data_IF_603215171672
#
_entry.id   IF_603215171672
#
_cell.length_a   1.000
_cell.length_b   1.000
_cell.length_c   1.000
_cell.angle_alpha   90.00
_cell.angle_beta   90.00
_cell.angle_gamma   90.00
#
_symmetry.space_group_name_H-M   'P 1'
#
loop_
_entity.id
_entity.type
_entity.pdbx_description
1 polymer ?
#
# COMPACT_ATOMS: atom_id res chain seq x y z
N UNK A 1 -6.69 -14.83 9.26
CA UNK A 1 -6.49 -13.77 8.67
C UNK A 1 -7.71 -14.13 7.38
N UNK A 2 -8.44 -13.63 7.07
CA UNK A 2 -9.62 -14.04 5.91
C UNK A 2 -8.49 -13.49 4.75
N UNK A 3 -9.14 -14.37 3.52
CA UNK A 3 -8.10 -14.39 2.73
C UNK A 3 -8.75 -12.64 1.63
N UNK A 4 -7.98 -11.97 0.91
CA UNK A 4 -8.21 -11.14 0.59
C UNK A 4 -9.55 -10.74 -0.33
N UNK A 5 -9.52 -12.80 -0.96
CA UNK A 5 -10.74 -13.00 -1.70
C UNK A 5 -11.63 -12.86 -0.70
N UNK A 6 -11.75 -13.46 0.24
CA UNK A 6 -12.91 -13.61 1.20
C UNK A 6 -13.50 -11.74 1.53
N UNK A 7 -13.12 -10.41 1.44
CA UNK A 7 -13.01 -9.50 1.80
C UNK A 7 -13.96 -9.29 0.48
N UNK A 8 -13.36 -9.74 -0.83
CA UNK A 8 -14.10 -8.95 -2.02
C UNK A 8 -15.49 -9.44 -1.90
N UNK A 9 -15.47 -10.91 -1.52
CA UNK A 9 -16.79 -11.74 -1.47
C UNK A 9 -17.74 -10.79 -0.19
N UNK A 10 -17.26 -10.43 0.92
CA UNK A 10 -17.91 -9.85 1.59
C UNK A 10 -18.37 -8.19 1.19
N UNK A 11 -17.56 -7.34 0.21
CA UNK A 11 -17.89 -6.39 -0.22
C UNK A 11 -19.02 -6.48 -1.31
N UNK A 12 -19.06 -7.23 -1.78
CA UNK A 12 -19.68 -8.16 -3.05
C UNK A 12 -21.07 -8.34 -2.45
N UNK A 13 -21.48 -8.53 -0.76
CA UNK A 13 -22.74 -9.29 -0.60
C UNK A 13 -22.99 -10.20 -0.88
N UNK A 14 -24.62 -10.18 -0.25
CA UNK A 14 -25.69 -11.11 -1.47
C UNK A 14 -25.98 -10.72 -2.61
N UNK A 15 -25.66 -9.39 -2.84
CA UNK A 15 -26.03 -8.92 -4.50
C UNK A 15 -25.18 -8.96 -5.37
N UNK A 16 -23.60 -9.49 -5.38
CA UNK A 16 -22.58 -9.75 -6.32
C UNK A 16 -22.84 -8.45 -7.30
N UNK A 17 -22.97 -7.54 -6.79
CA UNK A 17 -22.86 -6.36 -6.93
C UNK A 17 -22.07 -5.27 -6.90
N UNK A 18 -20.69 -4.99 -7.06
CA UNK A 18 -19.88 -4.13 -6.46
C UNK A 18 -19.52 -2.85 -6.82
N UNK A 19 -19.92 -1.61 -6.09
CA UNK A 19 -20.37 -0.04 -6.74
C UNK A 19 -18.82 0.33 -6.82
N UNK A 20 -18.71 1.72 -7.48
CA UNK A 20 -16.97 2.18 -7.78
C UNK A 20 -16.38 2.23 -5.93
N UNK A 21 -17.67 2.73 -5.61
CA UNK A 21 -16.95 3.16 -4.08
C UNK A 21 -15.98 2.12 -3.12
N UNK A 22 -17.24 0.82 -3.44
CA UNK A 22 -16.31 -1.00 -3.00
C UNK A 22 -15.50 -1.24 -3.66
N UNK A 23 -15.08 -1.21 -5.18
CA UNK A 23 -13.86 -0.96 -5.89
C UNK A 23 -12.58 -0.59 -5.25
N UNK A 24 -12.83 0.96 -4.79
CA UNK A 24 -12.07 1.90 -4.77
C UNK A 24 -11.61 1.53 -3.34
N UNK A 25 -12.90 1.12 -2.45
CA UNK A 25 -12.32 0.45 -1.08
C UNK A 25 -11.75 -1.07 -1.01
N UNK A 26 -11.77 -1.75 -1.92
CA UNK A 26 -11.39 -3.13 -1.72
C UNK A 26 -9.95 -2.70 -2.54
N UNK A 27 -9.41 -1.86 -3.42
CA UNK A 27 -8.40 -1.79 -3.93
C UNK A 27 -7.19 -0.74 -3.04
N UNK A 28 -8.06 -0.28 -1.76
CA UNK A 28 -7.10 0.21 -0.94
C UNK A 28 -7.16 -0.76 0.25
N UNK A 29 -7.47 -1.31 0.30
CA UNK A 29 -7.72 -2.73 1.45
C UNK A 29 -6.54 -3.85 0.98
N UNK A 30 -6.50 -4.44 -0.65
CA UNK A 30 -5.17 -4.73 -1.01
C UNK A 30 -4.37 -4.31 -0.85
N UNK A 31 -3.83 -2.87 -1.40
CA UNK A 31 -2.95 -2.20 -0.78
C UNK A 31 -2.26 -1.74 0.12
N UNK A 32 -2.92 -1.30 1.23
CA UNK A 32 -2.94 -1.04 2.37
C UNK A 32 -2.71 -2.63 3.63
N UNK A 33 -3.87 -3.40 3.37
CA UNK A 33 -4.27 -4.30 4.52
C UNK A 33 -3.84 -6.00 4.28
N UNK A 34 -3.65 -6.15 2.84
CA UNK A 34 -2.60 -6.80 2.51
C UNK A 34 -1.26 -7.11 1.39
N UNK A 35 -1.03 -5.81 1.44
CA UNK A 35 0.40 -5.57 0.59
C UNK A 35 0.54 -5.92 -0.40
N UNK A 36 -0.39 -6.06 -1.39
CA UNK A 36 -0.09 -6.33 -2.65
C UNK A 36 0.14 -4.61 -3.32
N UNK A 37 1.02 -5.08 -4.08
CA UNK A 37 0.61 -3.76 -5.18
C UNK A 37 -0.87 -3.45 -6.30
N UNK A 38 -0.62 -2.26 -6.22
CA UNK A 38 -2.31 -1.99 -6.97
C UNK A 38 -2.67 -2.95 -8.09
N UNK A 39 -1.86 -3.83 -8.96
CA UNK A 39 -1.87 -4.15 -10.23
C UNK A 39 -2.47 -5.82 -9.91
N UNK A 40 -1.71 -6.39 -8.84
CA UNK A 40 -2.10 -7.44 -8.42
C UNK A 40 -3.46 -7.32 -7.02
N UNK A 41 -3.38 -6.50 -6.50
CA UNK A 41 -5.19 -6.22 -5.84
C UNK A 41 -6.39 -6.12 -7.13
N UNK A 42 -5.94 -5.01 -7.76
CA UNK A 42 -6.76 -5.06 -9.37
C UNK A 42 -7.27 -6.59 -10.07
N UNK A 43 -6.58 -7.04 -9.70
CA UNK A 43 -5.92 -8.40 -10.48
C UNK A 43 -7.14 -9.07 -9.98
N UNK A 44 -6.95 -9.65 -8.52
CA UNK A 44 -7.52 -10.09 -7.69
C UNK A 44 -9.08 -10.24 -7.91
N UNK A 45 -9.36 -8.56 -8.31
CA UNK A 45 -11.06 -7.91 -7.79
C UNK A 45 -11.19 -8.84 -9.28
N UNK A 46 -11.22 -8.28 -10.27
CA UNK A 46 -11.32 -8.90 -11.23
C UNK A 46 -10.99 -10.63 -11.75
N UNK A 47 -10.05 -11.36 -11.17
CA UNK A 47 -10.26 -12.67 -11.08
C UNK A 47 -11.62 -13.27 -10.13
N UNK A 48 -12.20 -12.24 -8.99
CA UNK A 48 -13.10 -12.92 -8.48
C UNK A 48 -14.54 -12.82 -9.37
N UNK A 49 -14.00 -11.52 -9.82
CA UNK A 49 -15.16 -10.98 -10.59
C UNK A 49 -15.89 -12.27 -11.75
N UNK A 50 -14.97 -12.43 -12.12
CA UNK A 50 -14.61 -13.66 -13.18
C UNK A 50 -15.21 -14.83 -12.77
N UNK A 51 -14.47 -15.32 -11.35
CA UNK A 51 -15.16 -16.59 -10.53
C UNK A 51 -16.29 -17.08 -10.40
N UNK A 52 -16.81 -15.56 -9.21
CA UNK A 52 -18.21 -15.56 -8.43
C UNK A 52 -19.08 -14.66 -9.25
N UNK A 53 -18.91 -14.85 -10.42
CA UNK A 53 -19.80 -13.87 -11.19
C UNK A 53 -20.07 -12.50 -10.76
N UNK A 54 -19.50 -11.71 -10.35
CA UNK A 54 -19.53 -10.50 -9.49
C UNK A 54 -19.90 -9.17 -10.86
N UNK A 55 -20.57 -8.44 -10.76
CA UNK A 55 -20.45 -7.74 -11.32
C UNK A 55 -19.89 -5.98 -10.97
N UNK A 56 -19.17 -5.83 -11.78
CA UNK A 56 -17.96 -4.26 -11.48
C UNK A 56 -18.92 -3.40 -11.74
N UNK A 57 -18.89 -1.93 -11.18
CA UNK A 57 -19.79 -1.17 -11.76
C UNK A 57 -18.57 -0.45 -12.46
N UNK A 58 -17.13 -0.56 -12.98
CA UNK A 58 -16.31 -0.02 -13.51
C UNK A 58 -16.60 -0.69 -15.00
N UNK A 59 -16.92 -1.71 -14.94
CA UNK A 59 -17.09 -2.69 -16.16
C UNK A 59 -18.79 -2.41 -16.72
N UNK A 60 -19.64 -2.14 -16.17
CA UNK A 60 -20.68 -1.57 -16.37
C UNK A 60 -20.78 -0.23 -17.37
N UNK A 61 -19.62 0.38 -15.92
CA UNK A 61 -19.55 1.57 -16.63
C UNK A 61 -18.39 1.81 -17.90
N UNK A 62 -17.87 1.54 -18.16
CA UNK A 62 -17.15 1.07 -19.13
C UNK A 62 -17.95 0.81 -20.54
N UNK A 63 -18.96 -0.22 -20.42
CA UNK A 63 -20.04 -0.87 -21.48
C UNK A 63 -20.92 0.62 -22.00
N UNK A 64 -21.27 1.02 -21.41
CA UNK A 64 -22.16 2.50 -20.82
C UNK A 64 -21.22 3.36 -21.81
N UNK A 65 -20.12 3.77 -21.52
CA UNK A 65 -19.28 5.24 -22.06
C UNK A 65 -18.93 4.71 -23.81
N UNK A 66 -18.64 2.97 -23.78
CA UNK A 66 -18.83 3.15 -25.61
C UNK A 66 -19.86 3.40 -25.98
N UNK A 67 -21.11 2.88 -25.52
CA UNK A 67 -22.70 3.09 -26.09
C UNK A 67 -22.56 4.89 -26.43
N UNK A 68 -22.60 5.30 -24.58
CA UNK A 68 -22.40 6.82 -25.23
C UNK A 68 -21.90 7.66 -26.29
N UNK A 69 -20.41 6.68 -26.09
CA UNK A 69 -19.69 7.84 -27.51
C UNK A 69 -20.08 7.35 -28.57
N UNK A 70 -20.69 6.49 -28.56
CA UNK A 70 -21.03 5.89 -30.02
C UNK A 70 -22.35 7.10 -30.75
N UNK A 71 -23.32 7.56 -29.58
CA UNK A 71 -24.31 8.81 -29.25
C UNK A 71 -24.40 10.07 -29.30
N UNK A 72 -22.80 10.52 -29.20
CA UNK A 72 -22.41 11.87 -28.93
C UNK A 72 -22.29 12.64 -30.27
N UNK A 73 -23.13 13.55 -30.60
CA UNK A 73 -22.95 14.43 -31.41
C UNK A 73 -21.53 15.71 -32.07
N UNK A 74 -21.84 16.09 -32.97
CA UNK A 74 -20.16 16.23 -32.96
C UNK A 74 -19.89 17.59 -32.26
N UNK A 75 -20.67 18.23 -30.95
CA UNK A 75 -20.85 19.53 -30.18
C UNK A 75 -20.35 17.95 -28.92
N UNK A 76 -20.16 17.24 -28.48
CA UNK A 76 -19.59 16.56 -27.39
C UNK A 76 -21.13 16.02 -26.83
N UNK A 77 -22.36 16.34 -27.66
CA UNK A 77 -23.90 16.35 -26.37
C UNK A 77 -24.77 15.11 -26.88
N UNK A 78 -25.31 14.46 -25.96
CA UNK A 78 -26.29 13.46 -25.71
C UNK A 78 -27.45 13.53 -25.86
N UNK A 79 -28.09 13.17 -26.73
CA UNK A 79 -30.01 13.16 -26.53
C UNK A 79 -30.66 12.55 -25.70
N UNK A 80 -31.27 12.93 -24.98
CA UNK A 80 -32.49 12.24 -24.07
C UNK A 80 -32.74 11.03 -24.16
N UNK A 81 -32.94 10.21 -25.16
CA UNK A 81 -33.26 9.14 -25.65
C UNK A 81 -32.33 8.47 -25.84
N UNK A 82 -30.93 8.71 -26.31
CA UNK A 82 -29.70 7.96 -25.94
C UNK A 82 -29.31 8.00 -24.71
N UNK A 83 -29.18 8.90 -23.71
CA UNK A 83 -29.35 8.64 -22.05
C UNK A 83 -30.08 7.95 -21.51
N UNK A 84 -31.93 8.02 -21.79
CA UNK A 84 -32.45 7.03 -21.26
C UNK A 84 -31.92 5.32 -21.64
N UNK A 85 -31.54 5.29 -22.96
CA UNK A 85 -31.17 3.90 -23.38
C UNK A 85 -29.89 3.27 -22.85
N UNK A 86 -29.09 4.70 -22.25
CA UNK A 86 -27.54 4.56 -21.79
C UNK A 86 -27.76 3.46 -20.15
N UNK A 87 -28.84 4.11 -19.49
CA UNK A 87 -29.64 4.17 -17.91
C UNK A 87 -29.86 2.57 -18.45
N UNK A 88 -31.02 2.35 -19.34
CA UNK A 88 -31.38 0.85 -18.86
C UNK A 88 -30.59 -0.25 -19.68
N UNK A 89 -29.48 0.50 -20.72
CA UNK A 89 -28.24 -0.54 -20.46
C UNK A 89 -27.71 -0.73 -19.45
N UNK A 90 -27.16 0.88 -18.52
CA UNK A 90 -26.72 0.52 -17.22
C UNK A 90 -27.09 -0.61 -15.78
N UNK A 91 -28.20 -0.83 -15.86
CA UNK A 91 -29.23 -1.50 -15.11
C UNK A 91 -29.53 -3.09 -15.44
N UNK A 92 -29.32 -3.14 -17.01
CA UNK A 92 -28.81 -4.61 -17.60
C UNK A 92 -28.23 -5.21 -17.37
N UNK A 93 -26.73 -4.91 -17.27
CA UNK A 93 -25.54 -4.98 -17.17
C UNK A 93 -25.34 -4.80 -15.83
N UNK A 94 -26.04 -4.08 -14.82
CA UNK A 94 -26.16 -4.62 -13.30
C UNK A 94 -26.82 -5.28 -13.00
N UNK A 95 -27.94 -6.18 -14.09
CA UNK A 95 -28.27 -7.59 -13.49
C UNK A 95 -29.33 -6.59 -12.69
N UNK A 96 -30.01 -5.73 -12.62
CA UNK A 96 -31.16 -5.20 -12.12
C UNK A 96 -30.86 -4.96 -10.93
N UNK A 97 -29.88 -4.93 -10.17
CA UNK A 97 -29.57 -4.63 -8.91
C UNK A 97 -29.46 -3.31 -8.74
N UNK A 98 -29.08 -1.84 -9.52
CA UNK A 98 -28.97 -0.90 -9.66
C UNK A 98 -31.12 -0.15 -10.32
N UNK A 99 -31.71 -0.04 -9.44
CA UNK A 99 -32.89 1.03 -9.57
C UNK A 99 -32.91 1.97 -10.63
N UNK A 100 -33.59 2.38 -11.50
CA UNK A 100 -34.00 3.50 -12.65
C UNK A 100 -33.30 4.76 -12.30
N UNK A 101 -33.72 5.51 -11.09
CA UNK A 101 -33.36 6.61 -10.72
C UNK A 101 -31.53 6.68 -10.75
N UNK A 102 -31.36 5.53 -9.81
CA UNK A 102 -29.97 5.55 -9.52
C UNK A 102 -28.92 4.97 -10.64
N UNK A 103 -29.84 4.22 -12.08
CA UNK A 103 -28.95 3.72 -13.03
C UNK A 103 -29.07 5.40 -13.69
N UNK A 104 -30.03 6.38 -13.72
CA UNK A 104 -29.78 7.83 -14.51
C UNK A 104 -28.98 9.03 -13.73
N UNK A 105 -28.72 8.62 -12.46
CA UNK A 105 -27.91 9.41 -11.82
C UNK A 105 -26.53 9.16 -11.86
N UNK A 106 -25.89 7.60 -11.67
CA UNK A 106 -24.82 7.51 -12.33
C UNK A 106 -24.25 7.32 -13.74
N UNK A 107 -25.02 7.25 -14.93
CA UNK A 107 -25.04 7.99 -16.07
C UNK A 107 -24.63 9.26 -16.11
N UNK A 108 -25.48 10.27 -15.32
CA UNK A 108 -25.08 11.69 -15.55
C UNK A 108 -24.04 11.88 -14.67
N UNK A 109 -23.93 10.68 -13.60
CA UNK A 109 -22.16 11.45 -13.20
C UNK A 109 -20.98 10.58 -14.28
N UNK A 110 -21.44 9.37 -15.03
CA UNK A 110 -19.88 9.05 -15.96
C UNK A 110 -19.84 10.17 -16.73
N UNK A 111 -21.43 10.51 -17.87
CA UNK A 111 -21.29 12.19 -18.58
C UNK A 111 -20.40 12.87 -18.03
N UNK A 112 -20.40 13.75 -17.28
CA UNK A 112 -20.25 14.56 -16.66
C UNK A 112 -18.58 14.44 -16.44
N UNK A 113 -17.88 13.17 -15.80
CA UNK A 113 -16.84 12.71 -15.84
C UNK A 113 -16.12 12.35 -16.82
N UNK A 114 -16.51 12.14 -17.98
CA UNK A 114 -16.21 12.16 -19.67
C UNK A 114 -16.10 13.36 -20.54
N UNK A 115 -16.58 14.79 -19.76
CA UNK A 115 -16.84 16.06 -20.63
C UNK A 115 -17.85 15.81 -21.54
N UNK A 116 -18.93 14.83 -21.29
CA UNK A 116 -20.03 14.78 -22.15
C UNK A 116 -21.41 15.84 -21.41
N UNK A 117 -22.00 16.16 -21.97
CA UNK A 117 -22.71 17.10 -22.34
C UNK A 117 -24.61 17.14 -22.52
N UNK A 118 -25.48 16.91 -22.13
CA UNK A 118 -26.58 16.70 -22.39
C UNK A 118 -27.26 18.11 -23.41
N UNK A 119 -28.41 17.23 -24.31
CA UNK A 119 -28.84 17.86 -25.76
C UNK A 119 -29.91 18.53 -25.02
N UNK A 120 -30.22 19.76 -25.02
CA UNK A 120 -31.69 20.66 -24.71
C UNK A 120 -32.60 19.71 -25.68
N UNK A 121 -33.59 19.75 -24.60
CA UNK A 121 -35.21 18.92 -25.43
C UNK A 121 -36.43 19.87 -25.01
N UNK A 122 -37.34 19.48 -25.88
CA UNK A 122 -38.59 20.52 -25.38
C UNK A 122 -38.77 20.35 -26.81
N UNK A 123 -40.35 20.26 -26.83
CA UNK A 123 -41.44 21.08 -28.34
C UNK A 123 -41.30 23.03 -28.34
N UNK A 124 -41.50 23.45 -27.11
CA UNK A 124 -41.59 24.91 -26.78
C UNK A 124 -40.15 25.71 -27.12
N UNK A 125 -39.96 25.20 -25.46
CA UNK A 125 -38.90 25.81 -24.65
C UNK A 125 -37.49 24.50 -25.02
N UNK A 126 -36.74 24.60 -25.65
CA UNK A 126 -35.23 23.82 -25.56
C UNK A 126 -34.40 24.26 -24.34
N UNK A 127 -34.41 23.07 -23.50
CA UNK A 127 -33.71 23.25 -21.91
C UNK A 127 -33.69 21.83 -21.88
N UNK A 128 -32.42 22.42 -20.76
CA UNK A 128 -31.75 20.72 -20.12
C UNK A 128 -32.46 20.83 -18.84
N UNK A 129 -33.74 20.98 -18.51
CA UNK A 129 -34.22 20.64 -17.48
C UNK A 129 -34.91 19.20 -17.18
N UNK A 130 -34.21 18.33 -17.76
CA UNK A 130 -34.41 17.18 -17.97
C UNK A 130 -33.50 16.42 -17.62
N UNK A 131 -32.39 16.65 -17.63
CA UNK A 131 -31.19 16.18 -16.91
C UNK A 131 -30.46 16.96 -15.74
N UNK A 132 -30.61 18.04 -15.86
CA UNK A 132 -30.22 18.74 -14.20
C UNK A 132 -31.39 18.70 -13.33
N UNK A 133 -32.51 17.90 -13.44
CA UNK A 133 -33.56 17.83 -12.15
C UNK A 133 -32.88 16.23 -11.91
N UNK A 134 -31.91 15.37 -12.52
CA UNK A 134 -31.51 14.13 -12.05
C UNK A 134 -30.52 14.40 -10.92
N UNK A 135 -30.69 13.76 -9.77
CA UNK A 135 -29.73 14.05 -8.70
C UNK A 135 -28.04 13.22 -9.19
N UNK A 136 -27.02 13.83 -8.80
CA UNK A 136 -25.90 12.77 -8.96
C UNK A 136 -25.84 12.02 -7.87
N UNK A 137 -25.48 10.49 -7.76
CA UNK A 137 -25.12 9.48 -7.03
C UNK A 137 -25.01 10.32 -5.44
N UNK A 138 -25.86 10.16 -4.64
CA UNK A 138 -25.40 10.49 -3.17
C UNK A 138 -23.83 9.89 -3.12
N UNK A 139 -23.56 10.37 -1.81
CA UNK A 139 -22.04 9.88 -1.34
C UNK A 139 -22.26 8.41 -0.58
N UNK A 140 -21.77 7.55 -1.32
CA UNK A 140 -22.56 5.77 -1.01
C UNK A 140 -21.58 5.90 0.48
N UNK A 141 -22.14 6.09 1.57
CA UNK A 141 -21.86 5.52 2.49
C UNK A 141 -21.71 3.96 2.36
N UNK A 142 -20.57 3.46 1.75
CA UNK A 142 -19.80 2.04 2.01
C UNK A 142 -19.61 2.11 3.35
N UNK A 143 -20.28 1.18 4.12
CA UNK A 143 -19.64 1.28 6.06
C UNK A 143 -17.96 0.89 5.33
N UNK A 144 -17.21 1.79 5.86
CA UNK A 144 -15.77 1.34 5.85
C UNK A 144 -16.05 0.35 6.93
N UNK A 145 -15.63 -0.72 6.40
CA UNK A 145 -15.34 -1.48 7.62
C UNK A 145 -13.99 -1.22 8.00
N UNK A 146 -13.75 -1.28 9.34
CA UNK A 146 -12.49 -0.94 9.75
C UNK A 146 -11.51 -1.67 9.11
N UNK A 147 -10.95 -1.39 8.11
CA UNK A 147 -9.63 -2.05 7.93
C UNK A 147 -9.01 -2.21 9.32
N UNK A 148 -8.70 -3.22 9.12
CA UNK A 148 -7.39 -3.77 9.91
C UNK A 148 -6.29 -2.96 9.12
N UNK A 149 -5.97 -1.88 9.74
CA UNK A 149 -4.63 -1.53 9.94
C UNK A 149 -4.05 -2.90 10.50
N UNK A 150 -3.02 -3.23 9.65
CA UNK A 150 -2.45 -3.86 10.29
C UNK A 150 -2.43 -4.13 11.87
N UNK A 151 -3.03 -4.87 12.90
CA UNK A 151 -3.08 -4.62 14.17
C UNK A 151 -1.07 -3.80 14.44
N UNK A 152 -1.00 -3.02 15.07
CA UNK A 152 0.23 -2.49 14.85
C UNK A 152 1.55 -3.87 15.59
N UNK A 153 1.34 -4.56 16.47
CA UNK A 153 1.93 -6.26 16.36
C UNK A 153 2.21 -6.72 15.06
N UNK A 154 1.25 -6.82 14.49
CA UNK A 154 0.96 -7.65 13.19
C UNK A 154 2.09 -7.15 11.93
N UNK A 155 2.46 -6.06 12.03
CA UNK A 155 3.92 -5.60 11.50
C UNK A 155 5.24 -5.32 12.05
N UNK A 156 5.09 -5.12 13.35
CA UNK A 156 5.63 -5.03 14.48
C UNK A 156 6.46 -6.24 14.28
N UNK A 157 5.89 -7.37 14.57
CA UNK A 157 6.36 -8.81 15.16
C UNK A 157 7.09 -9.12 13.94
N UNK A 158 7.20 -9.48 12.73
CA UNK A 158 8.29 -9.88 11.83
C UNK A 158 9.55 -8.15 11.92
N UNK A 159 9.65 -7.36 12.00
CA UNK A 159 10.13 -6.18 12.23
C UNK A 159 11.33 -6.74 13.44
N UNK A 160 10.80 -6.43 14.53
CA UNK A 160 10.85 -7.28 15.62
C UNK A 160 11.74 -8.49 15.98
N UNK A 161 11.35 -9.42 15.39
CA UNK A 161 11.62 -10.95 15.17
C UNK A 161 13.17 -10.47 13.97
N UNK A 162 13.08 -9.78 13.26
CA UNK A 162 14.34 -9.68 12.21
C UNK A 162 15.42 -8.66 13.07
N UNK A 163 14.87 -7.64 14.16
CA UNK A 163 16.19 -7.24 14.76
C UNK A 163 16.81 -8.29 15.70
N UNK A 164 15.54 -9.01 16.74
CA UNK A 164 16.05 -9.92 17.43
C UNK A 164 17.24 -11.14 17.15
N UNK A 165 16.73 -11.59 15.70
CA UNK A 165 17.30 -12.47 14.69
C UNK A 165 19.10 -11.82 14.49
N UNK A 166 18.82 -10.49 13.71
CA UNK A 166 20.08 -9.57 13.89
C UNK A 166 20.89 -10.02 15.29
N UNK A 167 20.40 -8.92 16.68
CA UNK A 167 21.12 -9.12 17.29
C UNK A 167 21.66 -10.56 17.73
N UNK A 168 21.07 -11.29 17.66
CA UNK A 168 21.57 -13.09 17.86
C UNK A 168 22.63 -13.57 17.15
N UNK A 169 22.68 -13.24 15.86
CA UNK A 169 23.26 -13.43 14.91
C UNK A 169 24.65 -12.61 15.42
N UNK A 170 24.59 -11.40 15.81
CA UNK A 170 25.60 -10.41 15.77
C UNK A 170 26.04 -10.81 17.23
N UNK A 171 25.40 -11.16 18.40
CA UNK A 171 26.64 -11.79 19.69
C UNK A 171 27.21 -12.63 19.30
N UNK A 172 26.40 -13.99 18.65
CA UNK A 172 27.28 -15.16 18.14
C UNK A 172 28.15 -14.88 17.39
N UNK A 173 28.46 -13.90 17.13
CA UNK A 173 29.94 -13.76 15.93
C UNK A 173 29.52 -14.10 14.64
N UNK A 174 28.35 -14.68 14.63
CA UNK A 174 27.63 -15.21 13.14
C UNK A 174 27.49 -14.31 12.22
N UNK A 175 28.60 -13.92 11.11
CA UNK A 175 28.57 -12.78 10.15
C UNK A 175 27.66 -13.84 9.05
N UNK A 176 27.68 -14.88 8.93
CA UNK A 176 27.02 -15.57 7.75
C UNK A 176 25.31 -15.32 8.52
N UNK A 177 24.89 -15.70 9.46
CA UNK A 177 23.60 -15.94 10.17
C UNK A 177 23.41 -13.99 9.48
N UNK A 178 23.93 -13.15 10.16
CA UNK A 178 23.75 -11.25 9.65
C UNK A 178 23.86 -11.31 8.25
N UNK A 179 24.70 -11.72 7.21
CA UNK A 179 24.24 -11.24 5.91
C UNK A 179 23.19 -11.97 5.48
N UNK A 180 22.69 -12.99 5.99
CA UNK A 180 21.06 -13.96 5.61
C UNK A 180 20.18 -12.91 5.64
N UNK A 181 19.91 -12.08 6.77
CA UNK A 181 19.21 -11.30 6.95
C UNK A 181 19.10 -10.11 6.09
N UNK A 182 20.07 -9.74 5.45
CA UNK A 182 20.15 -8.55 4.44
C UNK A 182 19.39 -9.16 3.04
N UNK A 183 18.72 -8.53 2.23
CA UNK A 183 18.96 -8.73 1.32
C UNK A 183 19.48 -8.65 -0.06
N UNK A 184 19.50 -9.21 -0.93
CA UNK A 184 20.70 -9.73 -1.90
C UNK A 184 21.47 -8.43 -2.94
N UNK A 185 20.50 -7.39 -2.64
CA UNK A 185 20.78 -6.04 -2.66
C UNK A 185 20.77 -4.76 -1.98
N UNK A 186 20.80 -5.77 -0.58
CA UNK A 186 20.68 -4.45 0.76
C UNK A 186 21.64 -3.57 0.97
N UNK A 187 21.39 -2.30 1.44
CA UNK A 187 22.47 -1.06 1.79
C UNK A 187 22.44 -0.86 2.81
N UNK A 188 24.04 -1.33 3.24
CA UNK A 188 24.50 -0.68 4.85
C UNK A 188 25.11 0.67 4.99
N UNK A 189 24.79 1.60 5.90
CA UNK A 189 25.27 2.92 5.97
C UNK A 189 26.10 3.12 7.37
N UNK A 190 27.02 2.36 7.27
CA UNK A 190 27.62 2.09 9.08
C UNK A 190 28.38 3.24 9.63
N UNK A 191 28.57 3.00 10.98
CA UNK A 191 29.34 3.84 11.70
C UNK A 191 30.70 4.27 11.36
N UNK A 192 31.32 2.82 11.26
CA UNK A 192 32.97 3.04 10.85
C UNK A 192 33.46 3.19 9.48
N UNK A 193 33.00 3.14 8.82
CA UNK A 193 33.16 3.46 7.36
C UNK A 193 32.30 4.15 6.30
N UNK A 194 33.18 5.04 5.44
CA UNK A 194 32.94 6.36 4.99
C UNK A 194 32.08 6.34 3.73
N UNK A 195 32.28 4.85 2.93
CA UNK A 195 31.96 3.88 2.21
C UNK A 195 30.58 3.09 2.14
N UNK A 196 29.19 3.85 1.45
CA UNK A 196 28.06 2.86 1.92
C UNK A 196 28.49 1.41 1.47
N UNK A 197 27.92 0.23 1.67
CA UNK A 197 28.37 -1.23 1.39
C UNK A 197 26.56 -2.18 0.79
N UNK A 198 26.93 -2.26 -0.35
CA UNK A 198 25.77 -2.60 -1.36
C UNK A 198 25.68 -3.49 -1.97
N UNK A 199 24.88 -4.86 -1.30
CA UNK A 199 24.77 -6.36 -1.20
C UNK A 199 25.30 -7.14 -0.41
N UNK A 200 25.06 -8.27 -0.18
CA UNK A 200 25.88 -9.36 1.02
C UNK A 200 27.40 -9.12 0.84
N UNK A 201 27.70 -9.33 -0.28
CA UNK A 201 29.33 -9.55 -0.31
C UNK A 201 30.01 -8.52 -0.46
N UNK A 202 29.98 -7.00 -0.29
CA UNK A 202 29.99 -6.12 0.37
C UNK A 202 30.51 -5.56 1.66
N UNK A 203 29.60 -6.17 2.48
CA UNK A 203 29.40 -6.17 4.27
C UNK A 203 29.69 -7.02 4.28
N UNK A 204 30.10 -8.32 3.82
CA UNK A 204 30.90 -9.63 4.55
C UNK A 204 32.38 -8.65 5.70
N UNK A 205 33.12 -8.49 4.55
CA UNK A 205 34.62 -7.54 5.22
C UNK A 205 34.20 -7.01 6.37
N UNK A 206 33.07 -6.15 5.92
CA UNK A 206 32.75 -5.29 7.59
C UNK A 206 32.36 -6.31 8.55
N UNK A 207 31.96 -6.98 8.43
CA UNK A 207 30.88 -7.71 9.52
C UNK A 207 32.14 -8.54 10.18
N UNK A 208 33.06 -8.97 9.31
CA UNK A 208 33.83 -9.48 10.27
C UNK A 208 35.03 -8.95 10.55
N UNK A 209 35.37 -7.68 10.03
CA UNK A 209 36.46 -6.97 10.96
C UNK A 209 35.53 -6.38 12.09
N UNK A 210 34.69 -6.04 12.60
CA UNK A 210 33.66 -5.54 12.95
C UNK A 210 33.40 -6.21 14.50
N UNK A 211 33.34 -8.05 14.21
CA UNK A 211 33.22 -9.00 15.17
C UNK A 211 34.20 -9.40 15.58
N UNK A 212 35.39 -9.37 15.00
CA UNK A 212 36.69 -10.04 15.55
C UNK A 212 37.55 -8.75 16.25
N UNK A 213 37.01 -7.86 16.01
CA UNK A 213 38.09 -6.84 16.19
C UNK A 213 37.67 -6.85 18.03
N UNK A 214 36.30 -6.69 18.25
CA UNK A 214 35.56 -5.70 19.31
C UNK A 214 34.82 -6.72 20.40
N UNK A 215 35.31 -8.08 19.72
CA UNK A 215 34.03 -9.01 20.89
C UNK A 215 32.54 -8.33 21.03
N UNK A 216 32.54 -7.66 20.04
CA UNK A 216 31.29 -6.78 20.16
C UNK A 216 29.91 -7.73 20.12
N UNK A 217 29.53 -7.19 21.53
CA UNK A 217 27.72 -7.58 21.80
C UNK A 217 26.82 -6.24 21.37
N UNK A 218 25.29 -6.53 20.94
CA UNK A 218 24.59 -5.41 20.13
C UNK A 218 23.54 -5.59 21.25
N UNK A 219 23.26 -4.41 21.97
CA UNK A 219 21.63 -4.99 22.81
C UNK A 219 20.93 -3.29 22.07
N UNK A 220 20.10 -3.79 21.32
CA UNK A 220 18.46 -2.74 20.95
C UNK A 220 17.71 -2.17 22.29
N UNK A 221 18.22 -0.87 22.91
CA UNK A 221 17.65 -0.47 24.37
C UNK A 221 15.95 0.07 24.08
N UNK A 222 15.52 0.98 22.81
CA UNK A 222 14.14 1.31 22.34
C UNK A 222 14.35 1.16 20.82
N UNK A 223 13.34 0.39 20.43
CA UNK A 223 12.50 0.37 18.90
C UNK A 223 11.61 2.12 19.43
N UNK A 224 12.03 3.09 18.68
CA UNK A 224 11.50 4.67 19.00
C UNK A 224 9.99 4.01 17.87
N UNK A 225 10.26 4.04 16.90
CA UNK A 225 8.75 3.52 16.36
C UNK A 225 8.96 2.62 14.81
N UNK A 226 7.73 1.77 14.84
CA UNK A 226 7.71 0.92 13.82
C UNK A 226 7.02 1.45 12.98
N UNK A 227 6.97 1.69 11.37
CA UNK A 227 5.74 2.80 10.37
C UNK A 227 5.93 2.17 8.96
N UNK A 228 4.56 2.27 8.39
CA UNK A 228 4.61 2.16 7.22
C UNK A 228 3.83 0.25 7.27
N UNK A 229 3.46 -0.18 6.00
CA UNK A 229 2.99 -1.37 5.70
C UNK A 229 3.65 -1.93 5.01
N UNK A 230 4.38 -2.41 4.55
CA UNK A 230 5.33 -2.82 4.49
C UNK A 230 6.18 -1.96 2.53
N UNK A 231 7.80 -1.94 2.80
CA UNK A 231 8.67 -2.31 3.76
C UNK A 231 8.32 -1.67 5.08
N UNK A 232 8.61 -1.86 6.03
CA UNK A 232 8.71 -1.05 7.29
C UNK A 232 9.88 -0.94 7.85
N UNK A 233 9.66 0.72 8.59
CA UNK A 233 10.59 1.22 9.30
C UNK A 233 10.70 1.49 10.51
N UNK A 234 12.37 0.41 11.26
CA UNK A 234 12.67 0.82 12.43
C UNK A 234 13.75 1.50 12.78
N UNK A 235 13.19 2.42 13.36
CA UNK A 235 14.34 3.60 14.30
C UNK A 235 14.31 3.62 15.39
N UNK A 236 15.47 3.87 16.34
CA UNK A 236 15.94 3.57 17.95
C UNK A 236 17.19 3.63 17.77
N UNK A 237 17.61 3.80 19.12
CA UNK A 237 19.03 3.29 19.72
C UNK A 237 19.07 2.19 20.12
N UNK A 238 20.67 2.10 19.87
CA UNK A 238 21.44 0.51 20.36
C UNK A 238 22.67 1.11 21.07
N UNK A 239 22.98 -0.10 21.76
CA UNK A 239 24.75 -0.17 22.54
C UNK A 239 25.22 -1.12 21.89
N UNK A 240 26.41 -0.73 20.93
CA UNK A 240 27.85 -1.86 21.08
C UNK A 240 28.68 -1.81 22.26
N UNK A 241 28.68 -3.22 22.73
CA UNK A 241 30.17 -3.34 24.17
C UNK A 241 31.01 -4.08 23.39
N UNK A 242 32.33 -3.68 23.28
CA UNK A 242 33.03 -4.27 23.05
C UNK A 242 34.45 -3.75 23.85
N UNK A 243 35.61 -4.87 23.44
CA UNK A 243 36.54 -5.02 24.58
C UNK A 243 37.83 -3.67 23.51
N UNK A 244 38.34 -2.54 23.82
CA UNK A 244 39.01 -2.17 23.78
C UNK A 244 40.70 -2.04 23.71
N UNK A 245 41.23 -2.74 23.11
CA UNK A 245 42.67 -3.25 24.21
C UNK A 245 43.59 -2.10 24.82
N UNK A 246 43.27 -1.10 24.48
CA UNK A 246 43.73 -0.18 25.88
C UNK A 246 43.12 0.23 26.45
N UNK A 247 41.75 0.63 26.66
CA UNK A 247 40.41 1.21 27.36
C UNK A 247 40.09 -0.21 28.54
N UNK A 248 40.16 -1.27 27.98
CA UNK A 248 39.56 -2.28 28.41
C UNK A 248 37.64 -2.66 27.87
N UNK A 249 37.00 -3.11 28.69
CA UNK A 249 35.51 -2.52 28.09
C UNK A 249 34.70 -1.24 27.87
N UNK A 250 34.17 -1.60 26.43
CA UNK A 250 33.92 -0.02 25.99
C UNK A 250 32.39 -0.14 25.64
N UNK A 251 31.24 0.62 26.32
CA UNK A 251 30.19 0.77 25.57
C UNK A 251 29.80 2.12 24.76
N UNK A 252 29.27 1.73 23.52
CA UNK A 252 28.99 2.94 22.72
C UNK A 252 27.76 3.07 22.34
N UNK A 253 26.88 3.98 22.80
CA UNK A 253 25.36 4.05 22.00
C UNK A 253 25.15 4.42 20.88
N UNK A 254 24.87 4.31 20.09
CA UNK A 254 24.59 4.50 18.57
C UNK A 254 22.70 4.74 17.85
N UNK A 255 22.72 5.77 17.36
CA UNK A 255 21.57 5.40 16.51
C UNK A 255 21.54 4.63 15.29
N UNK A 256 19.89 3.91 14.91
CA UNK A 256 19.83 2.95 14.10
C UNK A 256 18.50 3.53 12.89
N UNK A 257 18.59 3.22 11.53
CA UNK A 257 17.51 2.48 11.38
C UNK A 257 17.28 1.73 10.13
N UNK A 258 16.55 0.52 10.29
CA UNK A 258 16.02 -0.53 9.78
C UNK A 258 14.90 -0.23 8.95
N UNK A 259 15.16 -0.76 7.91
CA UNK A 259 13.90 -0.67 6.46
C UNK A 259 14.02 -2.25 6.21
N UNK A 260 13.16 -2.94 6.47
CA UNK A 260 12.37 -4.50 6.28
C UNK A 260 11.39 -5.05 6.09
N UNK A 261 11.50 -5.48 4.54
CA UNK A 261 10.67 -6.21 4.16
C UNK A 261 10.07 -7.60 4.37
N UNK A 262 8.78 -8.18 4.17
CA UNK A 262 8.47 -9.29 4.86
C UNK A 262 8.95 -10.50 3.23
N UNK A 263 9.72 -10.88 3.65
CA UNK A 263 10.40 -11.90 2.61
C UNK A 263 9.19 -13.25 2.83
N UNK A 264 7.79 -13.38 1.86
CA UNK A 264 6.99 -14.44 1.63
C UNK A 264 6.61 -14.70 3.38
N UNK A 265 6.50 -15.88 3.81
CA UNK A 265 5.45 -16.73 4.64
C UNK A 265 6.58 -16.51 6.19
N UNK A 266 7.29 -16.31 6.01
CA UNK A 266 8.29 -16.22 7.19
C UNK A 266 8.24 -15.59 8.72
N UNK A 267 8.70 -15.71 10.02
CA UNK A 267 8.39 -14.93 10.86
C UNK A 267 9.37 -14.02 10.62
N UNK A 268 10.69 -14.03 10.16
CA UNK A 268 11.71 -13.05 9.82
C UNK A 268 11.44 -12.36 8.53
N UNK A 269 11.81 -10.78 8.21
CA UNK A 269 12.08 -10.07 7.02
C UNK A 269 13.43 -9.97 6.27
N UNK A 270 13.82 -9.30 5.72
CA UNK A 270 14.80 -8.89 4.77
C UNK A 270 14.96 -7.03 4.56
N UNK A 271 15.99 -7.22 5.44
CA UNK A 271 16.72 -6.07 5.21
C UNK A 271 16.99 -5.09 4.02
N UNK A 272 16.42 -4.08 3.65
CA UNK A 272 16.73 -3.68 2.50
C UNK A 272 17.44 -2.32 2.89
N UNK A 273 17.63 -1.72 3.76
CA UNK A 273 18.55 -0.94 4.08
C UNK A 273 18.92 -0.93 5.77
N UNK A 274 19.98 -0.41 6.13
CA UNK A 274 20.58 -0.77 7.86
C UNK A 274 21.85 0.70 7.39
N UNK A 275 20.72 1.82 8.37
CA UNK A 275 21.43 3.03 9.00
C UNK A 275 22.13 2.69 9.90
N UNK A 276 23.31 2.68 10.29
CA UNK A 276 24.16 2.97 12.03
C UNK A 276 24.48 4.47 11.99
N UNK A 277 24.63 5.46 12.78
CA UNK A 277 25.16 6.30 12.96
C UNK A 277 25.29 6.49 14.55
N UNK A 278 26.37 7.14 15.36
CA UNK A 278 26.93 7.69 16.68
C UNK A 278 26.33 8.43 16.97
N UNK A 279 26.01 8.81 18.14
CA UNK A 279 25.20 9.91 18.72
C UNK A 279 25.62 11.32 18.45
N UNK A 280 25.04 12.23 17.76
CA UNK A 280 25.91 13.30 17.48
C UNK A 280 26.06 14.32 18.77
N UNK A 281 27.49 14.39 19.33
CA UNK A 281 27.62 15.43 20.25
C UNK A 281 28.16 16.71 20.35
N UNK A 282 27.37 17.93 20.69
CA UNK A 282 27.65 19.60 20.35
C UNK A 282 29.08 19.33 20.83
N UNK A 283 30.10 18.89 20.82
CA UNK A 283 31.77 19.61 21.04
C UNK A 283 32.55 19.50 20.06
N UNK A 284 32.63 20.96 19.62
CA UNK A 284 33.62 21.64 18.99
C UNK A 284 33.88 20.53 17.77
N UNK A 285 33.67 21.11 16.78
CA UNK A 285 33.85 21.05 15.45
C UNK A 285 32.39 20.84 14.46
N UNK A 286 30.76 20.81 14.83
CA UNK A 286 29.77 20.45 14.10
C UNK A 286 29.22 22.14 13.50
N UNK A 287 28.76 21.73 12.27
CA UNK A 287 28.07 22.53 11.72
C UNK A 287 26.69 23.89 12.53
N UNK A 288 26.77 24.89 12.51
CA UNK A 288 25.72 25.37 13.41
C UNK A 288 24.14 24.73 12.76
N UNK A 289 23.57 24.43 13.51
CA UNK A 289 22.10 24.95 12.99
C UNK A 289 21.16 25.94 13.80
#
# INVERSE_FOLDING_TARGET
MASFRDQILAYAGTGGYVSRAQERALLRIGTAGYGLDYERARGAVFDAAAADSLVLESAVEDSVADYLQSRVDRSGRVSRAAFLSAAELFRSRARGRVGAGQAESRVKDLMLRRGLSARPSGLLLRSRRWFNRIPLPGPETVAEPAVPLPAGGQIQAPVQATLAAWAAAFNAGDVAGVLALYAPNGLLLATATPEPRRGRAAMRSYFENLMIAQSASVQFGSTLSVEGTDPAVASGLYEFRYTDPSRGPVTTPARFTYVVTRDGAGTVGAILQHHSSAIPFGGAGGCPV
#
